data_IF_631219303271
#
_entry.id   IF_631219303271
#
_cell.length_a   1.000
_cell.length_b   1.000
_cell.length_c   1.000
_cell.angle_alpha   90.00
_cell.angle_beta   90.00
_cell.angle_gamma   90.00
#
_symmetry.space_group_name_H-M   'P 1'
#
loop_
_entity.id
_entity.type
_entity.pdbx_description
1 polymer ?
#
# COMPACT_ATOMS: atom_id res chain seq x y z
N UNK A 1 -22.94 58.97 -42.18
CA UNK A 1 -22.59 57.42 -42.02
C UNK A 1 -21.71 57.35 -40.94
N UNK A 2 -21.94 57.24 -39.51
CA UNK A 2 -21.37 56.58 -38.49
C UNK A 2 -22.17 55.87 -37.68
N UNK A 3 -21.74 54.44 -38.00
CA UNK A 3 -22.49 53.23 -37.60
C UNK A 3 -21.53 52.85 -36.40
N UNK A 4 -21.41 52.80 -35.22
CA UNK A 4 -20.46 52.57 -33.87
C UNK A 4 -21.07 51.31 -33.45
N UNK A 5 -20.45 50.31 -34.00
CA UNK A 5 -20.38 49.14 -33.35
C UNK A 5 -19.92 48.38 -32.03
N UNK A 6 -20.72 48.77 -30.87
CA UNK A 6 -19.99 47.80 -29.90
C UNK A 6 -19.79 46.44 -29.96
N UNK A 7 -18.55 46.08 -30.22
CA UNK A 7 -17.97 44.58 -29.79
C UNK A 7 -18.06 44.46 -28.32
N UNK A 8 -19.31 43.65 -27.99
CA UNK A 8 -18.85 42.41 -26.64
C UNK A 8 -17.69 41.36 -26.48
N UNK A 9 -16.88 41.96 -25.45
CA UNK A 9 -15.87 41.22 -25.91
C UNK A 9 -16.41 39.86 -24.44
N UNK A 10 -16.85 38.51 -24.80
CA UNK A 10 -16.86 37.40 -24.07
C UNK A 10 -15.47 36.87 -23.21
N UNK A 11 -15.37 37.54 -21.54
CA UNK A 11 -14.50 36.52 -21.34
C UNK A 11 -14.62 35.10 -20.77
N UNK A 12 -13.54 34.96 -20.96
CA UNK A 12 -13.91 33.18 -20.71
C UNK A 12 -14.11 33.07 -19.17
N UNK A 13 -14.70 32.16 -18.81
CA UNK A 13 -15.04 31.56 -17.67
C UNK A 13 -14.12 30.60 -16.94
N UNK A 14 -12.88 31.49 -16.08
CA UNK A 14 -12.28 30.60 -15.70
C UNK A 14 -12.52 29.48 -14.59
N UNK A 15 -12.89 28.63 -15.36
CA UNK A 15 -13.05 27.01 -14.30
C UNK A 15 -12.78 27.25 -13.30
N UNK A 16 -13.10 27.06 -11.68
CA UNK A 16 -12.97 26.60 -10.48
C UNK A 16 -11.85 25.63 -10.23
N UNK A 17 -10.88 25.53 -9.18
CA UNK A 17 -9.86 24.35 -9.82
C UNK A 17 -10.80 22.96 -9.09
N UNK A 18 -10.83 22.04 -9.96
CA UNK A 18 -11.93 20.88 -8.98
C UNK A 18 -10.46 20.54 -8.05
N UNK A 19 -11.51 21.00 -6.85
CA UNK A 19 -11.17 20.27 -5.32
C UNK A 19 -10.65 19.13 -5.37
N UNK A 20 -9.40 18.80 -5.50
CA UNK A 20 -8.86 17.62 -5.50
C UNK A 20 -9.79 16.49 -4.11
N UNK A 21 -10.74 15.62 -4.43
CA UNK A 21 -11.26 15.06 -3.50
C UNK A 21 -10.54 14.10 -2.49
N UNK A 22 -10.90 14.46 -1.38
CA UNK A 22 -9.91 13.86 0.03
C UNK A 22 -10.56 12.52 0.18
N UNK A 23 -9.62 11.65 0.13
CA UNK A 23 -10.09 10.08 0.54
C UNK A 23 -9.56 9.47 2.14
N UNK A 24 -11.13 9.98 2.99
CA UNK A 24 -10.47 9.28 4.05
C UNK A 24 -9.93 7.84 4.30
N UNK A 25 -9.71 7.85 5.46
CA UNK A 25 -8.91 6.16 6.23
C UNK A 25 -10.10 5.03 6.09
N UNK A 26 -10.12 3.74 5.45
CA UNK A 26 -11.85 2.87 5.16
C UNK A 26 -12.06 2.57 6.79
N UNK A 27 -13.51 2.35 6.51
CA UNK A 27 -13.98 1.81 8.17
C UNK A 27 -13.61 0.18 7.54
N UNK A 28 -12.46 -0.48 8.57
CA UNK A 28 -12.43 -1.84 8.42
C UNK A 28 -13.55 -2.57 9.24
N UNK A 29 -14.16 -3.46 8.51
CA UNK A 29 -15.26 -4.43 9.57
C UNK A 29 -14.64 -5.66 9.83
N UNK A 30 -14.78 -6.31 10.91
CA UNK A 30 -14.88 -8.00 11.37
C UNK A 30 -15.28 -8.34 10.33
N UNK A 31 -14.62 -9.35 9.79
CA UNK A 31 -15.12 -10.26 8.61
C UNK A 31 -14.90 -9.36 6.98
N UNK A 32 -14.50 -8.28 6.62
CA UNK A 32 -14.19 -7.90 5.41
C UNK A 32 -13.02 -8.74 4.91
N UNK A 33 -13.11 -9.05 3.24
CA UNK A 33 -12.11 -10.46 3.43
C UNK A 33 -11.69 -10.36 1.88
N UNK A 34 -10.66 -10.57 1.23
CA UNK A 34 -10.14 -9.75 -0.33
C UNK A 34 -9.58 -10.94 -0.55
N UNK A 35 -9.38 -11.69 -1.66
CA UNK A 35 -8.75 -12.67 -2.09
C UNK A 35 -7.72 -12.23 -3.27
N UNK A 36 -6.66 -12.19 -2.90
CA UNK A 36 -5.49 -11.74 -4.03
C UNK A 36 -4.43 -12.84 -4.87
N UNK A 37 -3.95 -12.25 -5.68
CA UNK A 37 -3.09 -13.19 -6.57
C UNK A 37 -1.99 -12.96 -6.09
N UNK A 38 -1.19 -13.68 -5.66
CA UNK A 38 0.67 -13.38 -6.22
C UNK A 38 0.95 -13.72 -7.34
N UNK A 39 1.53 -12.49 -7.47
CA UNK A 39 2.72 -12.18 -8.41
C UNK A 39 3.93 -12.20 -8.83
N UNK A 40 5.14 -13.32 -9.13
CA UNK A 40 6.01 -13.61 -9.61
C UNK A 40 6.63 -11.65 -10.07
N UNK A 41 7.41 -11.01 -9.65
CA UNK A 41 7.64 -9.80 -10.27
C UNK A 41 8.78 -9.78 -11.48
N UNK A 42 9.43 -11.10 -11.45
CA UNK A 42 10.65 -11.37 -11.93
C UNK A 42 9.76 -12.02 -13.49
N UNK A 43 9.26 -13.07 -13.22
CA UNK A 43 7.94 -13.85 -14.24
C UNK A 43 6.93 -13.16 -14.87
N UNK A 44 6.76 -12.02 -14.00
CA UNK A 44 5.29 -11.55 -14.29
C UNK A 44 3.98 -12.69 -14.14
N UNK A 45 4.22 -12.98 -13.63
CA UNK A 45 3.59 -14.67 -13.53
C UNK A 45 2.41 -14.87 -12.13
N UNK A 46 1.82 -15.21 -12.03
CA UNK A 46 0.95 -15.87 -11.31
C UNK A 46 1.92 -17.28 -10.28
N UNK A 47 1.74 -17.08 -9.10
CA UNK A 47 2.00 -17.87 -8.27
C UNK A 47 0.90 -18.52 -7.15
N UNK A 48 0.31 -18.11 -6.69
CA UNK A 48 -0.30 -18.87 -5.72
C UNK A 48 -2.09 -17.47 -5.23
N UNK A 49 -2.52 -18.02 -4.97
CA UNK A 49 -3.61 -17.36 -4.09
C UNK A 49 -3.93 -17.37 -2.42
N UNK A 50 -4.02 -15.90 -2.30
CA UNK A 50 -4.01 -15.95 -0.55
C UNK A 50 -5.69 -15.28 -0.36
N UNK A 51 -6.13 -15.83 0.47
CA UNK A 51 -7.27 -14.89 0.88
C UNK A 51 -6.66 -13.79 2.30
N UNK A 52 -7.18 -12.64 2.41
CA UNK A 52 -6.91 -12.09 3.90
C UNK A 52 -8.25 -11.74 4.30
N UNK A 53 -8.53 -12.48 5.59
CA UNK A 53 -9.75 -12.04 6.34
C UNK A 53 -9.73 -10.84 7.91
N UNK A 54 -10.19 -10.06 8.01
CA UNK A 54 -10.43 -9.66 8.89
C UNK A 54 -10.83 -9.98 10.33
N UNK A 55 -10.10 -10.29 11.19
CA UNK A 55 -10.24 -11.57 12.33
C UNK A 55 -10.55 -10.85 13.94
N UNK A 56 -10.01 -9.69 13.67
CA UNK A 56 -10.19 -8.39 14.87
C UNK A 56 -10.05 -7.45 14.72
N UNK A 57 -10.89 -6.31 15.23
CA UNK A 57 -10.79 -4.93 15.13
C UNK A 57 -10.95 -4.41 16.43
N UNK A 58 -10.47 -3.17 16.66
CA UNK A 58 -10.36 -2.62 17.95
C UNK A 58 -10.09 -0.96 17.59
N UNK A 59 -10.68 -0.18 18.48
CA UNK A 59 -10.31 1.52 18.29
C UNK A 59 -8.79 1.78 17.64
N UNK A 60 -7.67 0.82 18.29
CA UNK A 60 -6.21 1.19 17.59
C UNK A 60 -6.00 0.41 16.59
N UNK A 61 -6.40 -0.97 16.41
CA UNK A 61 -5.90 -2.01 15.67
C UNK A 61 -6.50 -2.93 14.97
N UNK A 62 -6.21 -3.51 13.65
CA UNK A 62 -6.72 -4.44 12.55
C UNK A 62 -6.13 -5.55 12.65
N UNK A 63 -6.43 -6.26 12.81
CA UNK A 63 -5.95 -8.12 12.69
C UNK A 63 -6.41 -8.64 11.35
N UNK A 64 -5.24 -8.90 10.68
CA UNK A 64 -5.50 -9.73 9.38
C UNK A 64 -5.04 -11.32 9.14
N UNK A 65 -5.98 -12.20 9.03
CA UNK A 65 -5.36 -13.43 8.62
C UNK A 65 -4.76 -13.55 6.97
N UNK A 66 -4.00 -14.08 6.74
CA UNK A 66 -3.86 -14.09 5.31
C UNK A 66 -3.57 -15.63 5.45
N UNK A 67 -4.53 -16.35 4.63
CA UNK A 67 -4.54 -17.82 4.30
C UNK A 67 -4.08 -18.09 2.80
N UNK A 68 -3.23 -18.75 2.33
CA UNK A 68 -2.85 -19.56 1.33
C UNK A 68 -3.87 -20.40 1.22
N UNK A 69 -4.44 -20.22 -0.40
CA UNK A 69 -5.33 -21.46 -1.09
C UNK A 69 -4.59 -22.64 -0.98
N UNK A 70 -3.52 -23.12 -1.59
CA UNK A 70 -3.11 -23.73 -2.28
C UNK A 70 -2.71 -24.96 -1.01
N UNK A 71 -1.87 -24.35 0.03
CA UNK A 71 -0.99 -25.03 0.99
C UNK A 71 -1.73 -25.22 2.53
N UNK A 72 -2.36 -23.69 2.67
CA UNK A 72 -3.16 -23.31 3.71
C UNK A 72 -2.34 -22.45 4.78
N UNK A 73 -1.60 -22.25 4.54
CA UNK A 73 -0.41 -21.36 5.22
C UNK A 73 -0.88 -20.43 5.65
N UNK A 74 -0.72 -19.82 6.74
CA UNK A 74 -1.16 -19.09 7.29
C UNK A 74 0.25 -17.81 7.71
N UNK A 75 0.02 -16.59 7.61
CA UNK A 75 0.48 -15.27 7.73
C UNK A 75 -0.74 -14.60 8.90
N UNK A 76 -0.49 -13.87 10.13
CA UNK A 76 -1.42 -13.34 10.77
C UNK A 76 -0.67 -11.68 10.61
N UNK A 77 -1.57 -10.55 10.45
CA UNK A 77 -0.62 -9.24 10.60
C UNK A 77 -1.84 -8.75 11.29
N UNK A 78 -0.62 -7.19 12.20
CA UNK A 78 -1.26 -6.62 12.74
C UNK A 78 -1.14 -5.23 11.83
N UNK A 79 -2.31 -4.14 11.51
CA UNK A 79 -2.28 -3.03 11.27
C UNK A 79 -2.70 -2.07 12.42
N UNK A 80 -2.34 -0.98 12.49
CA UNK A 80 -3.00 0.24 12.52
C UNK A 80 -4.54 0.53 11.91
N UNK A 81 -5.28 1.31 12.50
CA UNK A 81 -6.36 1.96 11.40
C UNK A 81 -6.04 2.68 10.44
N UNK A 82 -5.27 3.03 10.08
CA UNK A 82 -4.01 3.78 8.43
C UNK A 82 -3.91 2.86 7.80
N UNK A 83 -4.28 1.01 8.36
CA UNK A 83 -3.78 -0.18 7.14
C UNK A 83 -2.08 0.55 6.83
N UNK A 84 -1.27 0.35 8.29
CA UNK A 84 -0.10 0.60 7.94
C UNK A 84 0.46 -0.65 9.32
N UNK A 85 1.22 -1.75 8.68
CA UNK A 85 1.67 -2.64 9.24
C UNK A 85 2.50 -2.62 10.39
N UNK A 86 1.86 -2.95 11.53
CA UNK A 86 2.41 -2.92 12.82
C UNK A 86 3.76 -4.54 13.32
N UNK A 87 2.91 -5.90 12.76
CA UNK A 87 3.20 -6.95 12.78
C UNK A 87 3.00 -7.56 12.39
N UNK A 88 3.85 -8.82 11.61
CA UNK A 88 3.68 -9.83 11.08
C UNK A 88 3.76 -10.78 11.17
N UNK A 89 3.41 -12.31 11.98
CA UNK A 89 3.56 -13.20 12.63
C UNK A 89 3.48 -14.70 11.46
N UNK A 90 4.47 -15.64 11.52
CA UNK A 90 4.49 -17.02 10.48
C UNK A 90 4.98 -18.03 11.92
N UNK A 91 4.44 -18.95 11.08
CA UNK A 91 5.14 -20.13 11.82
C UNK A 91 6.79 -20.35 11.34
N UNK A 92 7.39 -18.92 10.78
CA UNK A 92 9.16 -18.70 10.64
C UNK A 92 9.08 -17.70 11.88
N UNK A 93 8.00 -17.29 12.44
CA UNK A 93 8.84 -16.38 13.97
C UNK A 93 7.56 -15.14 13.65
N UNK A 94 8.17 -13.77 14.46
CA UNK A 94 7.55 -12.63 14.35
C UNK A 94 8.27 -11.70 13.81
N UNK A 95 7.82 -10.92 12.80
CA UNK A 95 8.40 -9.34 12.75
C UNK A 95 7.50 -8.25 13.05
N UNK A 96 8.25 -7.02 13.81
CA UNK A 96 7.60 -6.43 14.40
C UNK A 96 8.62 -4.76 13.17
N UNK A 97 6.93 -4.03 13.27
CA UNK A 97 8.09 -2.40 12.70
C UNK A 97 7.22 -1.44 13.59
N UNK A 98 8.17 -0.64 13.55
CA UNK A 98 8.27 0.29 15.09
C UNK A 98 8.74 1.54 14.55
N UNK A 99 7.74 2.36 14.30
CA UNK A 99 6.32 2.65 14.94
C UNK A 99 5.17 1.72 13.71
N UNK A 100 5.18 2.14 12.66
CA UNK A 100 4.90 1.01 12.12
C UNK A 100 5.15 1.35 10.55
N UNK A 101 4.96 0.29 9.50
CA UNK A 101 5.11 0.49 7.81
C UNK A 101 4.42 1.44 7.12
N UNK A 102 5.23 2.76 6.67
CA UNK A 102 4.23 3.40 6.58
C UNK A 102 3.41 3.85 5.16
N UNK A 103 2.74 2.92 4.52
CA UNK A 103 2.13 2.45 3.37
C UNK A 103 1.12 3.56 2.70
N UNK A 104 0.44 4.33 4.03
CA UNK A 104 -0.27 5.66 4.04
C UNK A 104 -0.29 6.52 4.65
N UNK A 105 -1.35 8.05 4.19
CA UNK A 105 -1.24 9.14 5.53
C UNK A 105 -2.15 9.74 4.95
N UNK A 106 -3.42 9.07 5.77
CA UNK A 106 -4.69 9.15 5.14
C UNK A 106 -5.25 10.86 5.89
N UNK A 107 -6.03 11.40 5.31
CA UNK A 107 -7.24 11.33 4.23
C UNK A 107 -6.15 11.28 2.88
N UNK A 108 -6.44 10.68 2.20
CA UNK A 108 -4.99 10.39 0.94
C UNK A 108 -6.07 12.02 -0.20
N UNK A 109 -4.84 12.37 -0.91
CA UNK A 109 -5.20 13.70 -1.48
C UNK A 109 -3.59 13.41 -2.66
N UNK A 110 -4.43 13.61 -3.99
CA UNK A 110 -3.18 13.82 -5.10
C UNK A 110 -2.20 15.22 -4.61
N UNK A 111 -0.86 14.89 -4.38
CA UNK A 111 0.31 15.43 -4.15
C UNK A 111 0.66 15.03 -2.74
N UNK A 112 -0.16 14.76 -1.77
CA UNK A 112 0.33 14.51 -0.40
C UNK A 112 1.16 13.70 -0.45
N UNK A 113 2.11 13.79 0.68
CA UNK A 113 3.39 13.44 0.75
C UNK A 113 3.58 12.78 2.30
N UNK A 114 4.02 11.83 3.00
CA UNK A 114 4.88 11.32 4.36
C UNK A 114 6.09 11.16 4.10
N UNK A 115 6.86 11.18 5.20
CA UNK A 115 8.43 10.58 5.55
C UNK A 115 8.13 9.83 7.18
N UNK A 116 8.99 8.81 6.77
CA UNK A 116 8.95 7.80 8.45
C UNK A 116 10.17 7.32 8.21
N UNK A 117 11.15 7.25 9.72
CA UNK A 117 12.36 6.39 9.67
C UNK A 117 11.65 5.20 10.91
N UNK A 118 11.74 4.04 10.59
CA UNK A 118 11.48 2.63 10.81
C UNK A 118 12.12 1.90 11.17
N UNK A 119 11.99 0.96 12.93
CA UNK A 119 12.63 -0.38 12.89
C UNK A 119 12.08 -1.54 12.77
N UNK A 120 12.69 -2.56 11.86
CA UNK A 120 12.54 -3.69 11.61
C UNK A 120 13.14 -4.55 12.49
N UNK A 121 12.39 -5.40 13.77
CA UNK A 121 12.69 -6.42 14.49
C UNK A 121 12.16 -8.02 13.78
N UNK A 122 12.93 -9.09 14.08
CA UNK A 122 12.87 -10.29 13.77
C UNK A 122 13.03 -11.36 15.16
N UNK A 123 11.63 -11.89 15.60
CA UNK A 123 12.23 -12.49 17.21
C UNK A 123 13.42 -13.73 16.87
N UNK A 124 13.37 -14.04 15.47
CA UNK A 124 14.32 -15.17 15.65
C UNK A 124 15.99 -14.74 15.36
N UNK A 125 16.26 -13.23 15.33
CA UNK A 125 17.02 -12.52 15.12
C UNK A 125 17.15 -11.12 16.15
N UNK A 126 16.84 -11.40 17.35
CA UNK A 126 16.47 -10.00 17.59
C UNK A 126 17.47 -8.69 17.72
N UNK A 127 19.02 -9.06 18.08
CA UNK A 127 20.49 -8.57 17.73
C UNK A 127 20.44 -8.02 16.44
N UNK A 128 19.55 -8.53 15.39
CA UNK A 128 19.53 -7.70 14.38
C UNK A 128 18.31 -6.61 13.68
N UNK A 129 19.00 -5.74 13.75
CA UNK A 129 18.01 -4.17 13.27
C UNK A 129 18.18 -4.05 12.04
N UNK A 130 16.89 -3.64 11.36
CA UNK A 130 17.04 -3.21 9.73
C UNK A 130 16.18 -1.57 10.17
N UNK A 131 17.17 -0.50 10.02
CA UNK A 131 16.28 0.68 9.84
C UNK A 131 16.11 0.98 8.44
N UNK A 132 14.58 1.59 8.21
CA UNK A 132 14.41 1.98 7.38
C UNK A 132 13.86 3.40 7.12
N UNK A 133 14.30 4.35 6.29
CA UNK A 133 14.02 5.35 5.94
C UNK A 133 13.10 5.73 4.52
N UNK A 134 12.41 5.84 4.72
CA UNK A 134 10.98 5.89 3.92
C UNK A 134 10.01 7.06 3.68
N UNK A 135 9.75 7.40 2.16
CA UNK A 135 8.81 8.58 1.81
C UNK A 135 7.85 7.80 1.09
N UNK A 136 6.49 8.45 1.54
CA UNK A 136 4.90 8.25 0.25
C UNK A 136 4.71 9.40 0.00
N UNK A 137 4.14 9.19 -1.26
CA UNK A 137 3.16 9.97 -2.15
C UNK A 137 1.95 9.37 -2.96
N UNK A 138 0.91 10.52 -3.10
CA UNK A 138 0.04 10.03 -3.80
C UNK A 138 0.71 10.65 -5.08
N UNK A 139 0.70 9.94 -6.23
CA UNK A 139 0.94 10.12 -7.66
C UNK A 139 -0.25 11.17 -8.13
N UNK A 140 -1.47 10.49 -7.96
CA UNK A 140 -2.32 10.69 -9.24
C UNK A 140 -3.79 9.71 -9.06
N UNK A 141 -4.37 10.27 -9.50
CA UNK A 141 -6.10 8.97 -9.71
C UNK A 141 -5.72 7.88 -11.28
N UNK A 142 -5.88 6.85 -11.08
CA UNK A 142 -5.58 6.28 -12.54
C UNK A 142 -7.16 4.92 -12.33
N UNK A 143 -7.65 4.75 -13.34
CA UNK A 143 -7.90 3.50 -13.65
C UNK A 143 -7.13 2.10 -14.45
N UNK A 144 -7.99 1.23 -13.05
CA UNK A 144 -6.89 0.01 -13.37
C UNK A 144 -7.70 -1.27 -12.94
N UNK A 145 -7.40 -2.20 -14.11
CA UNK A 145 -8.01 -3.30 -14.87
C UNK A 145 -7.13 -4.56 -13.73
N UNK A 146 -7.79 -4.89 -12.91
CA UNK A 146 -7.38 -6.32 -12.20
C UNK A 146 -8.48 -7.40 -12.27
N UNK A 147 -8.23 -8.62 -11.73
CA UNK A 147 -9.26 -9.77 -12.25
C UNK A 147 -10.58 -9.56 -11.44
N UNK A 148 -10.79 -8.61 -10.21
CA UNK A 148 -11.59 -8.60 -9.93
C UNK A 148 -12.65 -7.25 -10.96
N UNK A 149 -12.36 -6.82 -11.68
CA UNK A 149 -12.63 -5.69 -12.34
C UNK A 149 -12.04 -4.73 -12.79
N UNK A 150 -12.41 -3.64 -13.34
CA UNK A 150 -11.68 -2.03 -13.05
C UNK A 150 -11.86 -1.17 -11.89
N UNK A 151 -11.35 -0.35 -11.49
CA UNK A 151 -11.67 0.31 -10.71
C UNK A 151 -11.03 1.58 -10.69
N UNK A 152 -11.23 3.12 -10.04
CA UNK A 152 -10.62 3.96 -10.00
C UNK A 152 -10.07 4.47 -8.53
N UNK A 153 -8.83 4.26 -8.57
CA UNK A 153 -7.78 4.12 -7.69
C UNK A 153 -6.79 5.05 -7.54
N UNK A 154 -6.58 5.79 -6.63
CA UNK A 154 -5.43 6.48 -5.95
C UNK A 154 -4.27 5.44 -5.70
N UNK A 155 -3.25 5.74 -6.61
CA UNK A 155 -1.55 5.56 -6.91
C UNK A 155 -0.79 5.96 -5.79
N UNK A 156 -0.42 5.37 -4.95
CA UNK A 156 0.36 5.41 -3.87
C UNK A 156 1.86 5.15 -4.59
N UNK A 157 2.84 5.50 -4.21
CA UNK A 157 4.10 5.54 -4.31
C UNK A 157 4.87 5.57 -2.69
N UNK A 158 5.75 4.27 -2.51
CA UNK A 158 6.22 4.09 -1.44
C UNK A 158 7.89 4.19 -1.42
N UNK A 159 9.15 4.73 -1.62
CA UNK A 159 10.01 4.40 -2.02
C UNK A 159 11.04 4.94 -0.57
N UNK A 160 12.10 4.32 -0.47
CA UNK A 160 13.51 4.68 0.43
C UNK A 160 14.72 3.72 0.42
N UNK A 161 15.04 3.94 1.45
CA UNK A 161 16.48 2.99 1.84
C UNK A 161 16.41 2.10 3.21
N UNK A 162 17.02 0.88 3.49
CA UNK A 162 17.28 0.31 4.37
C UNK A 162 18.43 -0.02 4.58
N UNK A 163 18.98 0.03 6.19
CA UNK A 163 20.50 -0.60 6.32
C UNK A 163 19.95 -1.32 7.58
N UNK A 164 21.13 -2.41 7.04
CA UNK A 164 20.63 -3.28 8.04
C UNK A 164 22.18 -3.59 8.71
N UNK A 165 22.06 -3.99 10.72
CA UNK A 165 23.33 -3.65 10.98
C UNK A 165 23.07 -4.97 12.26
N UNK A 166 24.25 -6.16 11.64
CA UNK A 166 24.54 -7.16 12.56
C UNK A 166 25.52 -6.68 13.02
N UNK A 167 26.59 -7.78 13.94
CA UNK A 167 27.57 -8.07 15.03
C UNK A 167 28.51 -7.91 13.53
N UNK A 168 28.55 -8.64 12.55
CA UNK A 168 29.73 -8.90 11.65
C UNK A 168 29.30 -8.34 10.27
N UNK A 169 28.01 -8.04 10.07
CA UNK A 169 27.91 -7.39 8.52
C UNK A 169 27.42 -5.88 8.70
N UNK A 170 27.37 -5.19 7.60
CA UNK A 170 26.57 -3.83 7.11
C UNK A 170 26.12 -4.22 6.02
N UNK A 171 24.46 -3.80 5.38
CA UNK A 171 24.53 -4.16 3.86
C UNK A 171 23.42 -2.58 4.04
N UNK A 172 23.43 -2.60 2.64
CA UNK A 172 22.10 -1.21 2.55
C UNK A 172 21.94 -1.53 1.16
N UNK A 173 20.11 -1.35 1.20
CA UNK A 173 19.69 -1.44 -0.60
C UNK A 173 18.38 0.01 -0.26
N UNK A 174 17.48 -0.19 -1.54
CA UNK A 174 16.50 0.46 -1.77
C UNK A 174 15.05 -0.35 -1.74
N UNK A 175 14.27 -0.03 -1.35
CA UNK A 175 12.92 -0.35 -1.37
C UNK A 175 11.97 0.85 -2.36
N UNK A 176 10.90 0.14 -3.14
CA UNK A 176 10.36 0.66 -3.87
C UNK A 176 8.52 -0.31 -3.55
N UNK A 177 7.40 0.48 -3.84
CA UNK A 177 6.44 -0.41 -3.58
C UNK A 177 5.28 0.57 -4.21
N UNK A 178 4.40 0.10 -4.81
CA UNK A 178 3.55 1.25 -5.86
C UNK A 178 2.22 0.22 -5.35
N UNK A 179 0.96 1.08 -4.88
CA UNK A 179 0.03 0.50 -4.30
C UNK A 179 -1.34 1.44 -5.41
N UNK A 180 -2.38 0.88 -5.59
CA UNK A 180 -3.75 1.66 -6.49
C UNK A 180 -4.67 1.18 -5.39
N UNK A 181 -4.55 2.22 -4.30
CA UNK A 181 -5.93 2.17 -3.27
C UNK A 181 -6.89 2.61 -3.85
N UNK A 182 -8.12 1.43 -3.61
CA UNK A 182 -9.50 1.77 -4.00
C UNK A 182 -10.67 1.79 -2.91
N UNK A 183 -11.36 2.99 -2.69
CA UNK A 183 -12.43 3.47 -1.65
C UNK A 183 -13.31 2.35 -1.76
N UNK A 184 -13.49 1.64 -2.71
CA UNK A 184 -14.42 1.21 -3.31
C UNK A 184 -14.21 -0.64 -2.47
N UNK A 185 -13.03 -1.37 -2.30
CA UNK A 185 -12.98 -2.12 -1.47
C UNK A 185 -12.14 -1.76 -0.51
N UNK A 186 -11.87 -0.83 0.12
CA UNK A 186 -11.07 -0.46 1.39
C UNK A 186 -9.90 -1.13 1.10
N UNK A 187 -9.12 -1.10 0.13
CA UNK A 187 -7.64 -1.32 0.29
C UNK A 187 -7.20 -1.35 -1.03
N UNK A 188 -5.52 -1.41 -1.45
CA UNK A 188 -5.06 -1.61 -2.65
C UNK A 188 -5.84 -2.85 -3.96
N UNK A 189 -6.39 -2.80 -4.84
CA UNK A 189 -6.66 -3.31 -5.83
C UNK A 189 -5.30 -4.03 -6.43
N UNK A 190 -4.34 -3.32 -6.68
CA UNK A 190 -2.98 -3.89 -6.89
C UNK A 190 -1.66 -3.34 -6.11
N UNK A 191 -0.82 -3.75 -6.05
CA UNK A 191 0.23 -3.55 -5.58
C UNK A 191 1.94 -4.07 -6.18
N UNK A 192 2.80 -3.40 -5.82
CA UNK A 192 3.59 -4.30 -6.39
C UNK A 192 5.19 -4.05 -5.26
N UNK A 193 5.72 -4.79 -5.38
CA UNK A 193 7.55 -4.26 -4.32
C UNK A 193 8.55 -4.85 -4.90
N UNK A 194 9.61 -3.67 -5.09
CA UNK A 194 10.94 -3.86 -5.31
C UNK A 194 12.02 -3.88 -4.47
N UNK A 195 12.54 -5.15 -3.70
CA UNK A 195 14.18 -4.49 -2.92
C UNK A 195 15.78 -4.51 -3.75
N UNK A 196 16.66 -3.71 -3.47
CA UNK A 196 17.57 -4.49 -3.75
C UNK A 196 18.30 -4.20 -2.81
N UNK A 197 19.55 -5.26 -2.92
CA UNK A 197 20.91 -5.19 -2.12
C UNK A 197 21.87 -4.33 -2.84
N UNK A 198 23.06 -3.54 -2.08
CA UNK A 198 23.87 -2.73 -3.11
C UNK A 198 23.06 -2.82 -4.69
N UNK A 199 23.52 -3.04 -5.64
CA UNK A 199 23.11 -2.91 -6.89
C UNK A 199 22.09 -4.23 -7.74
N UNK A 200 21.52 -5.08 -6.95
CA UNK A 200 20.79 -6.28 -7.37
C UNK A 200 19.38 -6.39 -6.65
N UNK A 201 18.41 -6.43 -7.51
CA UNK A 201 17.26 -6.67 -7.32
C UNK A 201 17.10 -8.39 -6.52
N UNK A 202 16.98 -8.06 -5.43
CA UNK A 202 16.71 -9.52 -4.05
C UNK A 202 14.92 -9.90 -4.31
N UNK A 203 13.89 -8.85 -4.31
CA UNK A 203 12.96 -9.12 -4.02
C UNK A 203 11.99 -8.36 -5.12
N UNK A 204 11.23 -8.92 -5.78
CA UNK A 204 10.49 -8.30 -6.77
C UNK A 204 8.89 -9.34 -6.93
N UNK A 205 8.17 -8.54 -6.37
CA UNK A 205 6.51 -9.28 -6.28
C UNK A 205 5.64 -8.12 -6.65
N UNK A 206 4.09 -8.73 -6.78
CA UNK A 206 3.09 -8.31 -6.48
C UNK A 206 2.05 -8.25 -5.88
N UNK A 207 0.45 -8.16 -5.86
CA UNK A 207 -0.45 -8.83 -5.61
C UNK A 207 -1.59 -8.11 -6.45
N UNK A 208 -2.51 -8.96 -6.90
CA UNK A 208 -3.43 -8.86 -7.92
C UNK A 208 -4.87 -9.18 -7.40
N UNK A 209 -6.34 -7.83 -7.27
CA UNK A 209 -7.59 -7.96 -6.25
C UNK A 209 -8.16 -8.85 -7.05
N UNK A 210 -8.33 -10.45 -6.70
CA UNK A 210 -9.51 -11.52 -7.54
C UNK A 210 -11.03 -11.36 -6.98
N UNK A 211 -11.47 -10.93 -5.82
CA UNK A 211 -12.50 -10.93 -5.06
C UNK A 211 -12.49 -10.09 -3.84
N UNK A 212 -13.54 -9.22 -3.74
CA UNK A 212 -13.88 -8.49 -1.77
C UNK A 212 -14.66 -8.78 -1.70
N UNK A 213 -15.02 -9.37 -0.15
CA UNK A 213 -16.13 -9.36 0.00
C UNK A 213 -16.29 -8.99 1.31
N UNK A 214 -17.16 -7.54 1.62
CA UNK A 214 -17.47 -6.87 3.00
C UNK A 214 -17.76 -7.87 4.50
N UNK A 215 -17.39 -7.61 4.80
CA UNK A 215 -17.77 -8.68 6.08
C UNK A 215 -19.05 -7.88 6.80
N UNK A 216 -20.43 -8.44 7.79
CA UNK A 216 -21.23 -8.01 7.91
C UNK A 216 -21.95 -6.37 8.75
#
# INVERSE_FOLDING_TARGET
VALICLLALAAPALGEPATAEEVAAPDIKLGDSWLFDRIDGFKNARVHSTVATVIAVDDQQIKIEWKRTDDGTVTTETYNRGLNRLVSETSAGTETVDPFYPRYAFPLEVGKTWERTVTVTRSRRPERKIALSLSGKVVGRERITVPAGTFDALKVEVEGFYNVSDTQKKWTGRVAQALWYAPAVKHAVKWTYEDTTAHRTVHRYGYELVEYRPGP
#
